data_IF_842078659940
#
_entry.id   IF_842078659940
#
_cell.length_a   1.000
_cell.length_b   1.000
_cell.length_c   1.000
_cell.angle_alpha   90.00
_cell.angle_beta   90.00
_cell.angle_gamma   90.00
#
_symmetry.space_group_name_H-M   'P 1'
#
loop_
_entity.id
_entity.type
_entity.pdbx_description
1 polymer ?
#
# COMPACT_ATOMS: atom_id res chain seq x y z
N UNK A 1 15.79 25.95 0.67
CA UNK A 1 16.55 25.22 -1.06
C UNK A 1 16.91 23.96 -1.02
N UNK A 2 15.81 23.68 -1.71
CA UNK A 2 15.20 22.39 -1.60
C UNK A 2 16.61 21.43 -2.58
N UNK A 3 16.98 20.62 -2.02
CA UNK A 3 17.73 19.84 -3.10
C UNK A 3 17.53 19.14 -4.19
N UNK A 4 17.36 19.62 -5.58
CA UNK A 4 16.52 17.81 -6.43
C UNK A 4 17.51 17.30 -6.54
N UNK A 5 16.97 15.93 -6.63
CA UNK A 5 17.46 14.64 -7.08
C UNK A 5 17.20 14.39 -8.19
N UNK A 6 18.05 14.41 -9.54
CA UNK A 6 17.58 13.91 -10.56
C UNK A 6 18.54 12.64 -10.74
N UNK A 7 17.74 11.63 -10.59
CA UNK A 7 17.42 10.41 -10.84
C UNK A 7 18.49 9.84 -12.15
N UNK A 8 18.80 9.41 -12.73
CA UNK A 8 19.25 8.53 -14.38
C UNK A 8 18.30 7.21 -14.51
N UNK A 9 17.42 7.42 -15.25
CA UNK A 9 16.97 6.29 -15.78
C UNK A 9 18.02 5.32 -16.41
N UNK A 10 17.27 4.21 -16.79
CA UNK A 10 18.21 3.41 -17.11
C UNK A 10 18.05 3.98 -18.17
N UNK A 11 19.63 3.62 -19.11
CA UNK A 11 19.38 3.93 -20.71
C UNK A 11 18.17 2.81 -21.10
N UNK A 12 17.78 3.23 -22.55
CA UNK A 12 16.83 3.19 -23.35
C UNK A 12 17.67 1.75 -23.76
N UNK A 13 18.78 2.10 -24.76
CA UNK A 13 19.89 0.90 -25.32
C UNK A 13 19.37 -0.39 -24.14
N UNK A 14 19.63 -0.23 -22.68
CA UNK A 14 20.03 -1.25 -22.16
C UNK A 14 18.78 -2.34 -22.01
N UNK A 15 17.77 -1.16 -22.11
CA UNK A 15 16.32 -2.19 -21.88
C UNK A 15 15.78 -2.91 -22.77
N UNK A 16 16.27 -2.27 -24.17
CA UNK A 16 15.88 -2.76 -25.52
C UNK A 16 16.56 -4.00 -25.67
N UNK A 17 18.38 -3.79 -25.33
CA UNK A 17 19.35 -4.90 -25.72
C UNK A 17 18.52 -6.12 -24.39
N UNK A 18 18.03 -6.01 -23.40
CA UNK A 18 17.25 -6.87 -22.22
C UNK A 18 16.39 -7.26 -22.79
N UNK A 19 15.42 -6.77 -23.51
CA UNK A 19 14.08 -7.79 -23.59
C UNK A 19 14.45 -8.25 -24.97
N UNK A 20 15.34 -8.11 -25.83
CA UNK A 20 16.00 -8.88 -26.73
C UNK A 20 16.49 -10.41 -26.41
N UNK A 21 16.96 -10.04 -25.67
CA UNK A 21 17.77 -11.45 -24.75
C UNK A 21 16.71 -12.22 -24.51
N UNK A 22 15.60 -11.68 -23.92
CA UNK A 22 14.38 -12.43 -23.14
C UNK A 22 13.64 -13.33 -24.29
N UNK A 23 13.84 -12.32 -25.31
CA UNK A 23 12.70 -13.50 -26.47
C UNK A 23 13.99 -14.04 -27.38
N UNK A 24 15.18 -13.85 -27.08
CA UNK A 24 16.30 -15.00 -27.91
C UNK A 24 16.05 -16.62 -26.70
N UNK A 25 15.60 -16.30 -25.49
CA UNK A 25 15.65 -16.97 -24.48
C UNK A 25 14.59 -18.08 -24.70
N UNK A 26 13.39 -17.37 -25.40
CA UNK A 26 11.94 -17.45 -25.39
C UNK A 26 11.94 -18.43 -26.97
N UNK A 27 12.22 -18.23 -27.82
CA UNK A 27 13.10 -18.47 -29.03
C UNK A 27 14.43 -19.44 -29.57
N UNK A 28 14.61 -20.53 -28.60
CA UNK A 28 15.65 -21.69 -29.22
C UNK A 28 15.86 -21.95 -30.83
N UNK A 29 16.56 -20.88 -31.14
CA UNK A 29 16.96 -21.67 -32.60
C UNK A 29 16.07 -20.29 -33.43
N UNK A 30 16.04 -19.37 -33.25
CA UNK A 30 15.67 -18.79 -34.10
C UNK A 30 16.61 -17.78 -34.59
N UNK A 31 16.47 -16.98 -35.62
CA UNK A 31 17.72 -16.14 -36.03
C UNK A 31 17.15 -15.02 -35.51
N UNK A 32 18.63 -14.04 -34.65
CA UNK A 32 18.48 -13.03 -34.21
C UNK A 32 17.64 -11.49 -35.40
N UNK A 33 17.54 -11.61 -36.53
CA UNK A 33 16.67 -10.42 -37.19
C UNK A 33 15.35 -10.97 -37.30
N UNK A 34 14.83 -12.46 -36.84
CA UNK A 34 13.42 -12.56 -36.92
C UNK A 34 13.26 -12.25 -35.38
N UNK A 35 14.39 -12.48 -34.42
CA UNK A 35 14.05 -12.00 -32.54
C UNK A 35 13.54 -10.04 -33.02
N UNK A 36 14.43 -9.44 -33.41
CA UNK A 36 14.41 -8.05 -33.49
C UNK A 36 13.31 -7.51 -34.39
N UNK A 37 12.86 -8.25 -34.89
CA UNK A 37 11.56 -8.20 -36.20
C UNK A 37 10.17 -8.32 -35.03
N UNK A 38 10.43 -9.64 -34.40
CA UNK A 38 9.39 -9.76 -33.16
C UNK A 38 9.27 -8.55 -31.98
N UNK A 39 10.51 -8.10 -31.49
CA UNK A 39 10.60 -7.37 -30.86
C UNK A 39 10.01 -5.77 -31.49
N UNK A 40 10.64 -5.61 -32.44
CA UNK A 40 9.86 -4.19 -33.31
C UNK A 40 8.01 -4.33 -33.38
N UNK A 41 7.63 -5.44 -33.80
CA UNK A 41 6.13 -5.54 -34.26
C UNK A 41 5.06 -5.71 -33.06
N UNK A 42 6.10 -6.54 -31.94
CA UNK A 42 5.46 -5.95 -29.99
C UNK A 42 5.15 -4.80 -29.81
N UNK A 43 6.25 -4.35 -30.03
CA UNK A 43 6.48 -2.94 -29.54
C UNK A 43 5.48 -1.92 -30.53
N UNK A 44 5.47 -1.98 -31.55
CA UNK A 44 4.53 -1.37 -32.55
C UNK A 44 3.10 -1.64 -31.93
N UNK A 45 2.15 -3.11 -31.52
CA UNK A 45 0.94 -3.33 -31.04
C UNK A 45 1.05 -2.72 -29.98
N UNK A 46 1.85 -3.06 -28.75
CA UNK A 46 1.70 -2.44 -27.62
C UNK A 46 1.64 -0.66 -27.76
N UNK A 47 2.39 0.00 -28.78
CA UNK A 47 2.06 1.29 -28.47
C UNK A 47 0.55 1.40 -29.37
N UNK A 48 0.15 0.59 -29.98
CA UNK A 48 -1.52 1.22 -30.95
C UNK A 48 -2.09 1.07 -30.17
N UNK A 49 -2.45 -0.34 -29.01
CA UNK A 49 -3.07 -1.03 -28.22
C UNK A 49 -2.80 0.21 -27.05
N UNK A 50 -1.72 0.63 -26.54
CA UNK A 50 -1.61 1.92 -25.54
C UNK A 50 -2.28 3.02 -26.33
N UNK A 51 -2.44 3.65 -26.86
CA UNK A 51 -3.44 4.91 -27.64
C UNK A 51 -4.88 4.62 -27.58
N UNK A 52 -5.21 4.12 -27.55
CA UNK A 52 -6.84 3.67 -26.83
C UNK A 52 -7.51 3.59 -28.40
N UNK A 53 -7.04 3.86 -29.29
CA UNK A 53 -7.94 3.72 -30.26
C UNK A 53 -8.66 2.61 -30.74
N UNK A 54 -9.84 2.71 -31.43
CA UNK A 54 -10.53 1.16 -31.67
C UNK A 54 -10.12 1.44 -33.19
N UNK A 55 -9.76 0.01 -32.93
CA UNK A 55 -9.55 -0.32 -34.53
C UNK A 55 -10.71 0.16 -35.75
N UNK A 56 -10.01 0.35 -36.96
CA UNK A 56 -10.94 0.41 -38.12
C UNK A 56 -12.36 0.38 -37.81
N UNK A 57 -12.71 -1.42 -38.18
CA UNK A 57 -13.81 -1.90 -38.23
C UNK A 57 -14.74 -2.12 -36.94
N UNK A 58 -14.25 -1.32 -35.93
CA UNK A 58 -14.90 -1.09 -34.43
C UNK A 58 -15.22 0.34 -34.79
N UNK A 59 -14.90 1.24 -35.60
CA UNK A 59 -15.37 2.57 -35.85
C UNK A 59 -16.46 2.37 -36.69
N UNK A 60 -16.29 1.10 -37.88
CA UNK A 60 -17.50 1.39 -38.37
C UNK A 60 -19.00 0.77 -37.62
N UNK A 61 -18.81 -0.54 -36.75
CA UNK A 61 -19.80 -1.13 -35.71
C UNK A 61 -20.37 -0.04 -34.84
N UNK A 62 -19.80 1.57 -34.30
CA UNK A 62 -20.23 2.46 -33.57
C UNK A 62 -21.46 3.06 -34.23
N UNK A 63 -21.24 3.39 -35.72
CA UNK A 63 -21.71 4.03 -35.99
C UNK A 63 -23.15 3.66 -37.21
N UNK A 64 -23.79 2.60 -36.43
CA UNK A 64 -24.93 1.97 -36.75
C UNK A 64 -25.98 2.32 -35.81
N UNK A 65 -27.10 3.02 -36.25
CA UNK A 65 -27.76 3.21 -35.43
C UNK A 65 -28.90 2.24 -34.77
N UNK A 66 -28.74 0.82 -35.34
CA UNK A 66 -29.19 -0.67 -34.73
C UNK A 66 -27.78 -1.59 -34.81
N UNK A 67 -27.12 -1.37 -33.38
CA UNK A 67 -26.07 -2.32 -34.49
C UNK A 67 -26.59 -4.12 -33.91
N UNK A 68 -25.92 -4.95 -34.56
CA UNK A 68 -26.62 -6.45 -33.77
C UNK A 68 -26.43 -7.27 -32.22
N UNK A 69 -26.68 -7.61 -32.03
CA UNK A 69 -26.51 -8.44 -30.83
C UNK A 69 -25.17 -9.25 -30.39
N UNK A 70 -24.49 -9.07 -31.33
CA UNK A 70 -23.09 -9.54 -31.15
C UNK A 70 -22.21 -8.63 -30.65
N UNK A 71 -22.81 -7.33 -31.34
CA UNK A 71 -21.97 -6.24 -31.00
C UNK A 71 -22.42 -5.65 -29.57
N UNK A 72 -23.54 -5.76 -29.51
CA UNK A 72 -24.23 -5.36 -28.12
C UNK A 72 -23.54 -6.32 -27.15
N UNK A 73 -23.47 -7.14 -27.09
CA UNK A 73 -22.97 -8.44 -26.29
C UNK A 73 -21.79 -8.03 -25.87
N UNK A 74 -20.61 -7.26 -26.79
CA UNK A 74 -19.42 -6.45 -26.59
C UNK A 74 -19.21 -5.83 -26.16
N UNK A 75 -20.35 -4.95 -25.83
CA UNK A 75 -20.23 -3.39 -24.74
C UNK A 75 -20.24 -3.86 -23.88
N UNK A 76 -18.69 -3.06 -23.25
CA UNK A 76 -18.46 -2.67 -21.99
C UNK A 76 -19.88 -1.76 -21.68
N UNK A 77 -20.78 -2.40 -20.71
CA UNK A 77 -21.57 -1.60 -20.23
C UNK A 77 -20.94 -1.96 -18.25
N UNK A 78 -21.98 -0.67 -17.66
CA UNK A 78 -20.86 -0.26 -16.37
C UNK A 78 -21.51 -1.79 -15.48
N UNK A 79 -22.11 -2.69 -16.16
CA UNK A 79 -23.14 -3.95 -15.03
C UNK A 79 -21.90 -4.68 -15.22
N UNK A 80 -21.43 -4.93 -17.18
CA UNK A 80 -20.26 -6.02 -17.54
C UNK A 80 -18.76 -5.65 -16.70
N UNK A 81 -18.53 -4.31 -16.44
CA UNK A 81 -17.46 -4.16 -15.57
C UNK A 81 -17.61 -3.85 -14.12
N UNK A 82 -18.91 -4.15 -13.72
CA UNK A 82 -19.41 -4.18 -12.10
C UNK A 82 -18.40 -4.88 -11.12
N UNK A 83 -18.10 -6.16 -11.90
CA UNK A 83 -16.82 -7.49 -11.39
C UNK A 83 -15.74 -6.98 -11.07
N UNK A 84 -15.10 -6.38 -12.43
CA UNK A 84 -13.67 -5.99 -12.74
C UNK A 84 -13.35 -4.26 -11.59
N UNK A 85 -14.60 -3.47 -11.91
CA UNK A 85 -14.70 -2.76 -10.74
C UNK A 85 -14.68 -3.01 -8.96
N UNK A 86 -15.54 -3.46 -9.16
CA UNK A 86 -16.14 -4.34 -7.96
C UNK A 86 -14.44 -5.05 -7.13
N UNK A 87 -13.66 -5.46 -8.18
CA UNK A 87 -12.31 -6.07 -7.56
C UNK A 87 -11.26 -5.44 -8.07
N UNK A 88 -11.14 -3.53 -8.44
CA UNK A 88 -11.01 -2.45 -8.50
C UNK A 88 -10.74 -1.85 -7.51
N UNK A 89 -12.01 -2.35 -6.57
CA UNK A 89 -12.08 -1.34 -5.44
C UNK A 89 -12.17 -2.09 -4.41
N UNK A 90 -12.06 -3.85 -4.29
CA UNK A 90 -11.56 -4.03 -3.34
C UNK A 90 -10.29 -3.75 -2.76
N UNK A 91 -10.19 -3.96 -1.92
CA UNK A 91 -8.48 -4.17 -1.12
C UNK A 91 -7.69 -4.55 -1.43
N UNK A 92 -7.42 -5.47 -1.92
CA UNK A 92 -6.31 -6.54 -2.64
C UNK A 92 -5.53 -5.70 -3.45
N UNK A 93 -5.50 -4.25 -3.73
CA UNK A 93 -4.35 -3.45 -4.58
C UNK A 93 -3.47 -2.76 -3.54
N UNK A 94 -3.86 -2.93 -1.86
CA UNK A 94 -3.39 -2.42 -1.32
C UNK A 94 -2.17 -3.19 -0.98
N UNK A 95 -2.44 -4.63 -1.13
CA UNK A 95 -0.99 -5.58 -1.53
C UNK A 95 -0.11 -5.15 -2.27
N UNK A 96 -0.37 -4.62 -3.54
CA UNK A 96 0.73 -4.33 -4.37
C UNK A 96 1.24 -3.08 -3.98
N UNK A 97 0.74 -2.07 -3.21
CA UNK A 97 0.83 -0.95 -2.29
C UNK A 97 2.02 -0.89 -1.45
N UNK A 98 1.57 -2.38 -0.69
CA UNK A 98 2.74 -2.92 0.87
C UNK A 98 4.30 -3.29 -0.12
N UNK A 99 4.21 -4.17 -1.12
CA UNK A 99 4.89 -4.25 -2.19
C UNK A 99 5.55 -3.28 -2.95
N UNK A 100 5.04 -2.32 -3.07
CA UNK A 100 5.54 -0.80 -3.80
C UNK A 100 6.11 -0.05 -2.48
N UNK A 101 5.84 0.36 -0.93
CA UNK A 101 6.12 0.88 -0.81
C UNK A 101 7.59 -0.13 0.30
N UNK A 102 7.96 -0.79 0.46
CA UNK A 102 8.93 -1.12 0.56
C UNK A 102 10.27 -1.04 -0.45
N UNK A 103 9.92 -0.78 -1.54
CA UNK A 103 10.58 -0.39 -2.92
C UNK A 103 11.17 1.53 -2.92
N UNK A 104 10.07 1.92 -2.44
CA UNK A 104 10.08 3.26 -3.13
C UNK A 104 9.12 4.21 -2.43
N UNK A 105 8.77 4.03 -1.36
CA UNK A 105 7.68 5.03 -0.71
C UNK A 105 8.09 6.17 -0.41
N UNK A 106 7.18 7.33 -0.71
CA UNK A 106 7.23 8.91 0.36
C UNK A 106 7.11 8.41 2.05
N UNK A 107 8.10 9.14 2.60
CA UNK A 107 8.07 9.10 4.16
C UNK A 107 6.58 9.29 4.74
N UNK A 108 6.23 8.15 5.71
CA UNK A 108 4.63 8.02 6.10
C UNK A 108 4.48 9.32 7.15
N UNK A 109 3.62 9.47 7.78
CA UNK A 109 3.13 10.45 8.63
C UNK A 109 3.71 9.80 10.13
N UNK A 110 3.81 8.58 10.40
CA UNK A 110 4.26 7.67 11.45
C UNK A 110 5.56 7.58 11.72
N UNK A 111 6.43 7.67 10.17
CA UNK A 111 7.88 7.93 10.46
C UNK A 111 8.43 9.35 10.54
N UNK A 112 7.66 10.47 10.07
CA UNK A 112 7.91 11.62 10.33
C UNK A 112 7.70 11.94 11.96
N UNK A 113 6.75 11.47 12.50
CA UNK A 113 6.40 12.13 13.85
C UNK A 113 6.83 11.16 14.86
N UNK A 114 7.54 9.86 14.73
CA UNK A 114 8.74 9.28 15.33
C UNK A 114 10.01 9.92 14.95
N UNK A 115 10.19 10.18 14.49
CA UNK A 115 11.63 11.31 14.10
C UNK A 115 11.80 12.83 14.67
N UNK A 116 10.60 13.34 14.87
CA UNK A 116 10.34 14.66 15.45
C UNK A 116 10.32 13.93 16.89
N UNK A 117 9.82 12.96 17.70
CA UNK A 117 10.30 12.62 19.11
C UNK A 117 11.56 11.89 19.09
N UNK A 118 12.49 11.97 18.53
CA UNK A 118 13.77 11.11 18.48
C UNK A 118 13.83 10.06 18.46
N UNK A 119 13.04 9.11 18.01
CA UNK A 119 12.99 7.80 18.24
C UNK A 119 14.33 7.15 17.14
N UNK A 120 14.99 6.34 17.82
CA UNK A 120 16.07 5.70 17.67
C UNK A 120 15.23 5.05 15.81
N UNK A 121 16.56 4.48 15.14
CA UNK A 121 16.28 3.53 14.06
C UNK A 121 15.96 2.59 14.03
N UNK A 122 16.04 1.99 15.38
CA UNK A 122 15.24 0.53 15.42
C UNK A 122 13.86 0.13 15.88
N UNK A 123 13.46 1.13 16.94
CA UNK A 123 12.31 2.01 17.33
C UNK A 123 11.38 2.04 15.81
N UNK A 124 11.69 3.00 14.68
CA UNK A 124 11.19 3.17 13.45
C UNK A 124 10.88 1.85 13.17
N UNK A 125 12.01 0.93 12.76
CA UNK A 125 12.08 0.00 11.77
C UNK A 125 10.37 -1.03 12.39
N UNK A 126 10.57 -1.22 13.81
CA UNK A 126 9.77 -1.76 14.29
C UNK A 126 8.50 -1.56 14.32
N UNK A 127 8.08 -0.22 14.57
CA UNK A 127 7.07 0.39 14.46
C UNK A 127 6.27 0.32 12.69
N UNK A 128 7.04 0.06 11.61
CA UNK A 128 7.05 0.03 10.39
C UNK A 128 6.46 -1.48 10.44
N UNK A 129 7.30 -2.13 10.60
CA UNK A 129 7.23 -3.59 10.76
C UNK A 129 5.57 -4.47 11.71
N UNK A 130 5.70 -3.52 12.69
CA UNK A 130 4.25 -3.92 13.69
C UNK A 130 2.49 -3.31 13.12
N UNK A 131 3.24 -2.26 12.91
CA UNK A 131 1.80 -1.63 11.48
C UNK A 131 1.81 -2.54 10.22
N UNK A 132 2.69 -2.91 9.54
CA UNK A 132 2.67 -3.49 8.27
C UNK A 132 1.79 -5.25 8.88
N UNK A 133 1.76 -5.52 9.85
CA UNK A 133 1.51 -6.77 10.41
C UNK A 133 0.39 -6.86 10.75
N UNK A 134 0.11 -5.93 11.61
CA UNK A 134 -1.37 -5.72 12.04
C UNK A 134 -2.09 -5.15 10.50
N UNK A 135 -1.96 -4.41 9.60
CA UNK A 135 -2.88 -4.30 8.42
C UNK A 135 -2.96 -5.13 7.91
N UNK A 136 -1.97 -5.99 7.80
CA UNK A 136 -1.91 -7.59 6.96
C UNK A 136 -3.04 -8.73 7.85
N UNK A 137 -3.40 -8.24 9.27
CA UNK A 137 -3.92 -9.22 10.13
C UNK A 137 -5.29 -8.57 9.73
N UNK A 138 -5.72 -7.43 10.01
CA UNK A 138 -6.82 -6.84 9.35
C UNK A 138 -7.30 -7.09 8.32
N UNK A 139 -6.47 -6.99 6.99
CA UNK A 139 -6.54 -7.38 5.57
C UNK A 139 -7.56 -8.83 6.07
N UNK A 140 -6.93 -9.58 6.48
CA UNK A 140 -6.85 -11.39 6.00
C UNK A 140 -8.00 -11.85 7.02
N UNK A 141 -8.11 -10.93 8.04
CA UNK A 141 -9.65 -11.03 8.60
C UNK A 141 -10.83 -10.51 7.96
N UNK A 142 -10.66 -9.42 7.33
CA UNK A 142 -11.78 -8.88 6.77
C UNK A 142 -11.89 -9.92 5.68
N UNK A 143 -10.85 -10.23 4.72
CA UNK A 143 -10.93 -11.02 3.16
C UNK A 143 -11.88 -12.57 3.71
N UNK A 144 -11.53 -12.96 5.33
CA UNK A 144 -12.53 -14.39 6.13
C UNK A 144 -13.52 -14.04 6.32
N UNK A 145 -13.80 -12.76 6.39
CA UNK A 145 -15.84 -12.72 6.44
C UNK A 145 -15.78 -12.67 8.41
N UNK A 146 -14.31 -12.64 8.84
CA UNK A 146 -14.35 -12.61 10.41
C UNK A 146 -14.41 -11.20 10.96
N UNK A 147 -13.90 -10.32 10.61
CA UNK A 147 -14.10 -8.99 10.32
C UNK A 147 -15.29 -8.16 10.96
N UNK A 148 -15.70 -7.38 11.73
CA UNK A 148 -17.31 -7.12 11.69
C UNK A 148 -17.48 -6.14 10.93
N UNK A 149 -18.71 -6.08 10.49
CA UNK A 149 -19.67 -5.21 9.62
C UNK A 149 -20.02 -4.24 10.27
N UNK A 150 -19.93 -4.04 11.41
CA UNK A 150 -20.03 -2.87 11.96
C UNK A 150 -18.71 -1.91 12.42
N UNK A 151 -18.67 -0.48 11.96
CA UNK A 151 -17.26 -0.01 11.80
C UNK A 151 -17.05 0.62 13.33
N UNK A 152 -18.26 0.34 13.88
CA UNK A 152 -17.89 1.20 15.44
C UNK A 152 -17.83 0.17 16.28
N UNK A 153 -17.34 -0.71 16.06
CA UNK A 153 -16.37 -1.93 16.83
C UNK A 153 -14.91 -1.82 16.84
N UNK A 154 -14.39 -1.37 15.27
CA UNK A 154 -12.92 -1.13 15.10
C UNK A 154 -12.75 0.51 15.71
N UNK A 155 -13.76 1.84 15.52
CA UNK A 155 -13.55 2.49 16.05
C UNK A 155 -13.61 2.52 17.60
N UNK A 156 -14.25 1.82 18.66
CA UNK A 156 -14.01 1.75 19.96
C UNK A 156 -12.57 1.28 20.28
N UNK A 157 -12.49 0.52 19.45
CA UNK A 157 -10.57 0.10 19.99
C UNK A 157 -9.57 0.95 19.31
N UNK A 158 -9.63 1.82 18.01
CA UNK A 158 -9.28 3.15 17.73
C UNK A 158 -9.12 4.16 19.07
N UNK A 159 -10.08 4.70 19.60
CA UNK A 159 -10.69 5.45 20.76
C UNK A 159 -9.90 4.79 21.98
N UNK A 160 -9.81 3.51 22.29
CA UNK A 160 -9.20 3.09 23.36
C UNK A 160 -7.76 3.36 23.38
N UNK A 161 -7.21 2.84 22.45
CA UNK A 161 -5.25 3.27 21.76
C UNK A 161 -5.12 4.46 21.51
N UNK A 162 -5.89 5.41 21.40
CA UNK A 162 -5.79 6.91 21.56
C UNK A 162 -5.88 7.36 22.64
N UNK A 163 -6.75 6.79 23.75
CA UNK A 163 -6.52 7.73 24.97
C UNK A 163 -4.92 6.99 25.49
N UNK A 164 -5.12 5.75 25.67
CA UNK A 164 -4.26 5.34 25.95
C UNK A 164 -2.86 5.82 25.73
N UNK A 165 -2.66 6.07 24.04
CA UNK A 165 -1.33 6.78 23.82
C UNK A 165 -1.45 8.37 24.25
N UNK A 166 -2.37 8.93 24.25
CA UNK A 166 -2.59 10.07 24.91
C UNK A 166 -1.80 10.17 26.50
N UNK A 167 -2.61 8.93 27.06
CA UNK A 167 -2.16 9.10 28.53
C UNK A 167 -0.89 8.95 28.82
N UNK A 168 0.06 8.01 28.19
CA UNK A 168 1.12 7.70 27.91
C UNK A 168 2.56 8.81 27.50
N UNK A 169 1.72 9.54 26.76
CA UNK A 169 2.52 10.53 25.92
C UNK A 169 2.49 11.87 26.64
N UNK A 170 1.89 12.17 27.72
CA UNK A 170 1.74 13.47 28.40
C UNK A 170 2.69 12.53 30.01
N UNK A 171 2.96 11.13 29.85
CA UNK A 171 3.59 10.87 31.52
C UNK A 171 5.26 10.79 30.84
N UNK A 172 5.41 11.29 29.49
CA UNK A 172 6.99 10.95 28.78
C UNK A 172 7.30 12.51 27.98
N UNK A 173 6.46 13.34 28.09
CA UNK A 173 6.89 14.58 27.50
C UNK A 173 8.15 15.45 27.52
N UNK A 174 8.34 15.25 28.88
CA UNK A 174 9.84 15.63 29.34
C UNK A 174 10.97 14.96 29.04
N UNK A 175 10.65 14.09 28.46
CA UNK A 175 11.61 12.81 27.91
C UNK A 175 12.70 13.55 26.97
N UNK A 176 13.93 13.29 26.83
CA UNK A 176 14.46 13.88 25.71
C UNK A 176 14.79 13.13 24.71
N UNK A 177 13.87 11.74 24.63
CA UNK A 177 13.74 10.95 23.69
C UNK A 177 12.42 10.39 23.62
N UNK A 178 11.43 11.09 23.79
CA UNK A 178 9.84 11.04 24.17
C UNK A 178 9.32 9.53 23.27
N UNK A 179 9.45 9.61 21.77
CA UNK A 179 9.32 8.57 21.15
C UNK A 179 9.61 7.33 21.30
N UNK A 180 10.87 7.37 21.52
CA UNK A 180 11.55 5.94 22.66
C UNK A 180 10.61 4.88 23.97
N UNK A 181 10.77 6.39 24.14
CA UNK A 181 9.80 5.68 25.94
C UNK A 181 8.63 5.67 26.00
N UNK A 182 7.84 6.33 24.97
CA UNK A 182 6.04 6.08 24.84
C UNK A 182 6.37 5.09 23.96
N UNK A 183 6.42 4.49 23.00
CA UNK A 183 6.73 3.10 22.69
C UNK A 183 7.21 2.27 23.08
N UNK A 184 8.10 2.33 24.03
CA UNK A 184 8.21 1.20 25.01
C UNK A 184 7.21 1.42 25.96
N UNK A 185 6.72 2.11 26.80
CA UNK A 185 5.72 2.32 27.33
C UNK A 185 4.50 1.83 27.13
N UNK A 186 4.07 2.00 25.77
CA UNK A 186 2.63 1.55 24.97
C UNK A 186 2.73 -0.02 24.93
N UNK A 187 4.27 -0.44 23.73
CA UNK A 187 4.34 -1.58 23.95
C UNK A 187 3.88 -2.65 25.05
N UNK A 188 4.72 -2.31 26.50
CA UNK A 188 4.41 -2.73 27.86
C UNK A 188 3.10 -2.88 28.06
N UNK A 189 2.23 -2.06 27.91
CA UNK A 189 0.79 -1.52 28.61
C UNK A 189 -0.04 -2.67 27.56
N UNK A 190 -0.09 -2.90 26.33
CA UNK A 190 -0.22 -3.54 25.07
C UNK A 190 -0.48 -5.27 25.39
N UNK A 191 0.79 -5.42 25.70
CA UNK A 191 1.31 -6.58 26.22
C UNK A 191 0.69 -7.24 27.27
N UNK A 192 0.68 -6.35 28.64
CA UNK A 192 -0.15 -6.68 30.28
C UNK A 192 -1.63 -6.76 29.90
N UNK A 193 -2.11 -6.08 29.19
CA UNK A 193 -3.23 -5.68 29.44
C UNK A 193 -4.06 -5.47 28.06
N UNK A 194 -3.95 -6.46 26.90
CA UNK A 194 -4.43 -6.63 25.82
C UNK A 194 -6.26 -6.60 25.49
N UNK A 195 -6.61 -7.17 26.52
CA UNK A 195 -8.29 -7.57 27.02
C UNK A 195 -8.70 -6.16 27.29
N UNK A 196 -7.87 -4.73 27.82
CA UNK A 196 -8.48 -3.89 28.26
C UNK A 196 -9.03 -3.17 27.26
N UNK A 197 -8.27 -2.89 26.09
CA UNK A 197 -8.44 -1.95 24.84
C UNK A 197 -9.24 -2.83 23.55
N UNK A 198 -8.31 -4.30 23.73
CA UNK A 198 -9.53 -5.00 22.33
C UNK A 198 -10.48 -5.84 22.89
N UNK A 199 -11.76 -5.61 23.49
CA UNK A 199 -12.62 -6.22 24.06
C UNK A 199 -13.50 -6.85 23.07
N UNK A 200 -13.60 -6.98 22.04
CA UNK A 200 -14.39 -7.29 21.09
C UNK A 200 -12.80 -7.74 20.03
N UNK A 201 -12.09 -9.00 20.15
CA UNK A 201 -10.87 -9.03 19.90
C UNK A 201 -10.46 -9.48 18.22
N UNK A 202 -10.46 -8.05 18.15
CA UNK A 202 -10.20 -7.75 16.73
C UNK A 202 -8.80 -8.03 16.01
N UNK A 203 -8.33 -8.28 17.27
CA UNK A 203 -6.44 -8.61 16.93
C UNK A 203 -5.95 -9.80 17.58
N UNK A 204 -6.98 -10.36 18.20
CA UNK A 204 -6.79 -11.84 19.07
C UNK A 204 -6.55 -11.48 20.42
N UNK A 205 -6.35 -10.05 20.87
CA UNK A 205 -5.89 -9.70 22.05
C UNK A 205 -4.04 -10.05 22.40
N UNK A 206 -3.77 -9.77 20.46
CA UNK A 206 -2.07 -9.97 20.73
C UNK A 206 -1.45 -8.45 20.65
N UNK A 207 -0.47 -7.78 21.58
CA UNK A 207 0.00 -6.88 22.45
C UNK A 207 0.81 -6.51 21.35
N UNK A 208 1.50 -7.06 19.89
CA UNK A 208 2.52 -7.04 19.21
C UNK A 208 1.43 -6.54 17.77
N UNK A 209 0.29 -7.23 17.69
CA UNK A 209 -0.73 -6.30 17.02
C UNK A 209 -1.70 -5.64 17.45
N UNK A 210 -1.98 -5.01 18.41
CA UNK A 210 -2.52 -3.81 18.81
C UNK A 210 -1.02 -3.04 19.09
N UNK A 211 -0.22 -2.96 19.61
CA UNK A 211 1.00 -1.78 19.09
C UNK A 211 0.95 -1.92 17.24
N UNK A 212 0.92 -2.80 16.38
CA UNK A 212 0.85 -2.14 15.40
C UNK A 212 -0.48 -1.64 14.69
N UNK A 213 -1.93 -1.49 15.32
CA UNK A 213 -2.66 -0.82 15.43
C UNK A 213 -2.69 0.86 15.55
N UNK A 214 -1.91 0.76 16.98
CA UNK A 214 -1.82 1.95 17.23
C UNK A 214 -0.40 2.79 16.71
N UNK A 215 0.26 2.25 16.15
CA UNK A 215 1.14 2.36 14.80
C UNK A 215 0.23 3.22 13.52
N UNK A 216 -0.46 2.47 12.85
CA UNK A 216 -1.70 2.75 12.39
C UNK A 216 -2.60 3.90 12.37
N UNK A 217 -3.24 4.06 13.90
CA UNK A 217 -3.65 5.06 13.94
C UNK A 217 -3.09 6.43 14.21
N UNK A 218 -1.75 6.18 14.53
CA UNK A 218 -0.85 7.68 14.42
C UNK A 218 -0.44 8.10 13.37
N UNK A 219 -0.38 6.92 12.44
CA UNK A 219 -0.24 7.31 10.29
C UNK A 219 -1.26 8.09 10.12
N UNK A 220 -2.50 7.96 10.58
CA UNK A 220 -3.88 9.14 10.24
C UNK A 220 -3.75 10.01 11.29
N UNK A 221 -2.97 10.81 11.57
CA UNK A 221 -3.09 12.00 12.26
C UNK A 221 -3.18 11.86 13.52
N UNK A 222 -3.73 11.03 14.23
CA UNK A 222 -4.74 10.97 15.31
C UNK A 222 -4.02 11.40 16.88
N UNK A 223 -2.51 11.13 16.71
CA UNK A 223 -1.84 11.82 17.97
C UNK A 223 -0.45 11.30 17.19
N UNK A 224 0.44 12.10 18.41
CA UNK A 224 2.17 12.46 18.09
C UNK A 224 2.56 11.56 19.04
N UNK A 225 4.33 11.50 18.90
CA UNK A 225 5.16 10.92 19.46
C UNK A 225 5.58 11.36 20.49
N UNK A 226 5.64 12.69 20.91
CA UNK A 226 6.37 13.48 21.37
C UNK A 226 6.77 14.39 20.36
N UNK A 227 7.78 15.68 21.23
CA UNK A 227 8.51 16.69 20.18
C UNK A 227 9.66 16.97 21.03
N UNK A 228 10.50 16.18 20.26
CA UNK A 228 12.45 16.65 20.80
C UNK A 228 12.14 18.14 20.49
N UNK A 229 11.94 19.09 21.06
CA UNK A 229 12.03 20.07 21.54
C UNK A 229 13.76 20.65 22.01
N UNK A 230 14.41 21.23 21.32
CA UNK A 230 15.70 20.82 21.72
C UNK A 230 16.32 20.97 23.10
N UNK A 231 16.70 19.37 24.05
CA UNK A 231 17.64 19.60 24.90
C UNK A 231 18.48 20.20 24.85
N UNK A 232 18.96 21.62 24.61
CA UNK A 232 19.97 22.49 23.92
C UNK A 232 19.63 23.58 23.69
#
# INVERSE_FOLDING_TARGET
MGLVRVRSFVRRESIEAHNTRVLADLGPGLPMATIDALYTELLRRTREAMQGRPVARWTELLAVDDPPAAVLNKRVSAEVIADVRQRLTRPDHVLLQDLSQQLTGSETSLVRKLRQGAASKGVIQDAQMMRANADHHRLREAALGTWPDDPAVEADLDQRLLFLARRVGRTHEENSRPANAIFAALQVELQNNPGAYDRAPLYAQDGVLLMGRACAVSDECRFDWGDARDAS
#
